data_IF_247309230346
#
_entry.id   IF_247309230346
#
_cell.length_a   1.000
_cell.length_b   1.000
_cell.length_c   1.000
_cell.angle_alpha   90.00
_cell.angle_beta   90.00
_cell.angle_gamma   90.00
#
_symmetry.space_group_name_H-M   'P 1'
#
loop_
_entity.id
_entity.type
_entity.pdbx_description
1 polymer ?
#
# COMPACT_ATOMS: atom_id res chain seq x y z
N UNK A 1 -3.55 13.30 -3.78
CA UNK A 1 -4.65 12.52 -4.36
C UNK A 1 -4.86 11.16 -3.83
N UNK A 2 -3.28 10.83 -3.77
CA UNK A 2 -3.19 9.16 -3.04
C UNK A 2 -4.42 8.55 -2.44
N UNK A 3 -4.36 9.09 -1.22
CA UNK A 3 -5.92 8.75 0.06
C UNK A 3 -6.82 8.80 -0.65
N UNK A 4 -7.38 9.60 -1.45
CA UNK A 4 -8.61 9.22 -1.61
C UNK A 4 -8.75 8.60 -3.35
N UNK A 5 -7.76 7.94 -3.50
CA UNK A 5 -8.11 7.15 -4.91
C UNK A 5 -8.96 6.33 -4.40
N UNK A 6 -10.06 5.86 -6.11
CA UNK A 6 -11.56 5.16 -6.06
C UNK A 6 -10.57 3.48 -5.88
N UNK A 7 -12.00 2.69 -5.44
CA UNK A 7 -10.86 1.43 -5.03
C UNK A 7 -11.19 0.85 -6.53
N UNK A 8 -10.09 -0.11 -6.10
CA UNK A 8 -10.27 -1.30 -7.26
C UNK A 8 -10.70 -2.74 -7.24
N UNK A 9 -10.20 -3.74 -7.60
CA UNK A 9 -10.85 -5.12 -6.97
C UNK A 9 -10.55 -5.39 -6.08
N UNK A 10 -9.27 -5.08 -5.17
CA UNK A 10 -8.84 -6.04 -4.06
C UNK A 10 -8.87 -4.77 -3.01
N UNK A 11 -9.41 -3.52 -3.11
CA UNK A 11 -9.58 -2.29 -1.88
C UNK A 11 -10.86 -2.34 -1.49
N UNK A 12 -11.26 -2.06 0.09
CA UNK A 12 -12.86 -2.16 0.66
C UNK A 12 -12.72 -1.15 1.50
N UNK A 13 -13.54 -1.19 2.40
CA UNK A 13 -13.84 -0.33 3.14
C UNK A 13 -12.92 -0.12 4.67
N UNK A 14 -11.98 -0.90 4.65
CA UNK A 14 -10.73 -1.44 5.74
C UNK A 14 -9.36 -1.57 4.90
N UNK A 15 -9.82 -1.80 3.30
CA UNK A 15 -8.14 -1.79 2.83
C UNK A 15 -8.01 -0.30 2.06
N UNK A 16 -7.34 0.24 2.66
CA UNK A 16 -7.53 1.87 1.74
C UNK A 16 -6.51 2.69 2.63
N UNK A 17 -6.14 4.38 1.79
CA UNK A 17 -5.05 5.08 2.56
C UNK A 17 -6.11 6.19 2.97
N UNK A 18 -7.38 6.45 3.15
CA UNK A 18 -7.92 7.45 3.63
C UNK A 18 -8.18 7.74 4.80
N UNK A 19 -7.64 7.12 5.95
CA UNK A 19 -7.38 7.43 7.47
C UNK A 19 -6.15 6.70 7.86
N UNK A 20 -5.29 7.46 8.87
CA UNK A 20 -3.64 6.84 9.38
C UNK A 20 -4.18 5.43 9.60
N UNK A 21 -5.05 4.74 10.28
CA UNK A 21 -5.43 3.32 11.38
C UNK A 21 -5.69 2.55 9.72
N UNK A 22 -6.52 2.68 8.86
CA UNK A 22 -6.62 2.13 7.99
C UNK A 22 -5.32 1.88 6.92
N UNK A 23 -4.86 2.80 6.62
CA UNK A 23 -3.48 2.61 6.10
C UNK A 23 -2.55 1.73 6.98
N UNK A 24 -2.15 2.07 8.06
CA UNK A 24 -1.56 0.92 8.69
C UNK A 24 -2.08 -0.41 8.72
N UNK A 25 -3.10 -0.66 8.65
CA UNK A 25 -3.74 -1.89 7.99
C UNK A 25 -3.29 -2.31 7.11
N UNK A 26 -3.28 -1.66 6.50
CA UNK A 26 -2.85 -1.92 4.46
C UNK A 26 -1.41 -2.51 4.88
N UNK A 27 -1.01 -1.33 5.06
CA UNK A 27 0.56 -1.19 5.49
C UNK A 27 1.43 -3.20 5.79
N UNK A 28 0.28 -3.20 7.09
CA UNK A 28 0.38 -4.77 8.10
C UNK A 28 -0.19 -5.84 7.07
N UNK A 29 -1.08 -5.58 6.48
CA UNK A 29 -1.47 -7.24 5.91
C UNK A 29 -0.21 -6.70 4.32
N UNK A 30 0.10 -5.85 3.70
CA UNK A 30 1.35 -5.89 2.78
C UNK A 30 2.49 -6.61 3.16
N UNK A 31 3.08 -6.31 4.09
CA UNK A 31 4.22 -6.43 5.21
C UNK A 31 4.15 -8.25 5.27
N UNK A 32 3.29 -8.93 5.09
CA UNK A 32 3.32 -10.38 4.82
C UNK A 32 3.49 -10.85 3.55
N UNK A 33 3.56 -10.43 2.54
CA UNK A 33 4.21 -9.99 1.18
C UNK A 33 3.16 -11.26 0.07
N UNK A 34 2.01 -11.14 0.47
CA UNK A 34 0.98 -11.67 0.09
C UNK A 34 -0.15 -10.38 -0.29
N UNK A 35 -0.31 -10.69 -2.55
CA UNK A 35 -1.70 -9.52 -2.76
C UNK A 35 -1.23 -8.21 -2.78
N UNK A 36 -0.25 -7.92 -2.14
CA UNK A 36 0.64 -6.07 -2.24
C UNK A 36 0.60 -5.74 -3.83
N UNK A 37 1.14 -7.01 -4.73
CA UNK A 37 1.35 -6.40 -6.27
C UNK A 37 -0.16 -6.64 -6.79
N UNK A 38 -1.25 -6.88 -6.67
CA UNK A 38 -2.34 -6.52 -7.24
C UNK A 38 -3.05 -5.39 -6.53
N UNK A 39 -3.04 -5.09 -5.21
CA UNK A 39 -3.02 -3.73 -4.30
C UNK A 39 -2.08 -2.65 -5.43
N UNK A 40 -0.80 -2.75 -5.58
CA UNK A 40 -0.66 -1.65 -5.80
C UNK A 40 -0.50 -1.35 -7.36
N UNK A 41 -1.13 -2.48 -8.27
CA UNK A 41 -1.45 -2.16 -9.22
C UNK A 41 -2.91 -1.66 -9.58
N UNK A 42 -3.43 -2.02 -8.74
CA UNK A 42 -4.86 -1.44 -8.95
C UNK A 42 -5.03 0.34 -8.14
N UNK A 43 -4.01 0.68 -7.21
CA UNK A 43 -3.75 1.82 -6.66
C UNK A 43 -2.89 2.58 -8.31
N UNK A 44 -1.97 2.24 -9.00
CA UNK A 44 -1.75 2.47 -10.10
C UNK A 44 -2.52 2.66 -11.30
N UNK A 45 -2.94 1.96 -11.60
CA UNK A 45 -4.39 1.87 -12.27
C UNK A 45 -5.41 2.70 -12.63
N UNK A 46 -5.50 3.46 -11.34
CA UNK A 46 -7.02 4.38 -11.73
C UNK A 46 -6.02 6.07 -11.93
N UNK A 47 -6.22 6.03 -13.36
CA UNK A 47 -6.11 6.78 -14.14
C UNK A 47 -7.27 7.22 -15.32
N UNK A 48 -7.04 8.47 -15.58
CA UNK A 48 -8.00 8.61 -16.56
C UNK A 48 -8.08 7.64 -18.37
N UNK A 49 -9.36 7.47 -18.31
CA UNK A 49 -10.97 8.27 -17.87
C UNK A 49 -11.10 6.95 -16.84
N UNK A 50 -10.73 6.28 -16.10
CA UNK A 50 -11.74 5.52 -15.04
C UNK A 50 -11.83 6.22 -13.92
N UNK A 51 -10.82 7.38 -13.84
CA UNK A 51 -11.18 8.45 -12.42
C UNK A 51 -11.42 9.68 -13.10
N UNK A 52 -12.32 10.22 -12.07
CA UNK A 52 -12.81 11.97 -12.39
C UNK A 52 -11.62 13.09 -11.34
N UNK A 53 -11.20 13.34 -12.43
CA UNK A 53 -10.03 14.90 -12.26
C UNK A 53 -11.14 15.85 -11.73
N UNK A 54 -10.66 16.63 -10.76
CA UNK A 54 -11.17 17.74 -9.96
C UNK A 54 -10.23 18.69 -9.94
N UNK A 55 -10.70 19.74 -9.85
CA UNK A 55 -9.66 21.28 -9.80
C UNK A 55 -9.41 20.84 -8.28
N UNK A 56 -9.84 20.92 -7.24
CA UNK A 56 -8.68 20.73 -5.79
C UNK A 56 -8.38 19.17 -5.77
N UNK A 57 -7.76 18.83 -4.88
CA UNK A 57 -7.33 17.36 -4.74
C UNK A 57 -8.46 16.89 -3.89
N UNK A 58 -8.83 16.99 -3.10
CA UNK A 58 -10.56 16.57 -2.48
C UNK A 58 -11.87 16.19 -3.70
N UNK A 59 -11.56 16.81 -4.61
CA UNK A 59 -12.83 16.87 -5.52
C UNK A 59 -12.25 15.81 -7.12
N UNK A 60 -11.08 15.40 -6.67
CA UNK A 60 -10.81 14.37 -7.94
C UNK A 60 -10.40 12.56 -7.03
N UNK A 61 -10.78 11.40 -7.66
CA UNK A 61 -10.31 10.17 -7.18
C UNK A 61 -9.70 9.58 -7.85
N UNK A 62 -8.74 10.21 -8.83
CA UNK A 62 -7.53 9.61 -9.60
C UNK A 62 -6.31 9.05 -8.49
N UNK A 63 -5.77 8.27 -8.72
CA UNK A 63 -4.55 8.00 -8.26
C UNK A 63 -3.17 8.09 -8.60
N UNK A 64 -2.27 7.96 -8.01
CA UNK A 64 -0.85 8.87 -8.70
C UNK A 64 0.03 7.34 -9.22
N UNK A 65 0.41 6.67 -10.21
CA UNK A 65 1.29 5.56 -10.36
C UNK A 65 2.36 5.72 -9.94
N UNK A 66 3.30 6.86 -9.99
CA UNK A 66 4.99 7.09 -9.35
C UNK A 66 4.37 6.60 -8.00
N UNK A 67 3.64 7.23 -7.38
CA UNK A 67 3.69 7.15 -5.61
C UNK A 67 3.51 5.90 -5.44
N UNK A 68 2.04 5.16 -6.19
CA UNK A 68 1.80 3.97 -5.78
C UNK A 68 3.04 2.81 -5.92
N UNK A 69 3.94 2.72 -7.22
CA UNK A 69 5.16 1.82 -7.45
C UNK A 69 5.84 2.54 -6.65
N UNK A 70 6.43 3.44 -6.02
CA UNK A 70 7.43 3.83 -5.16
C UNK A 70 7.16 3.45 -3.61
N UNK A 71 5.89 3.48 -3.13
CA UNK A 71 5.20 3.15 -1.99
C UNK A 71 5.48 2.04 -1.37
N UNK A 72 4.69 0.96 -2.55
CA UNK A 72 4.35 -0.36 -2.45
C UNK A 72 5.39 -0.88 -2.01
N UNK A 73 6.57 -0.72 -3.61
CA UNK A 73 7.75 -1.52 -3.55
C UNK A 73 8.64 -0.89 -2.44
N UNK A 74 9.26 0.09 -1.63
CA UNK A 74 9.49 0.42 -0.88
C UNK A 74 9.39 0.14 0.42
N UNK A 75 7.83 -0.43 0.51
CA UNK A 75 7.70 -0.77 2.02
C UNK A 75 7.55 -2.35 2.18
N UNK A 76 7.45 -3.08 0.74
CA UNK A 76 7.88 -4.48 1.02
C UNK A 76 9.42 -4.68 0.62
N UNK A 77 10.07 -4.26 0.21
CA UNK A 77 11.85 -3.83 0.39
C UNK A 77 12.10 -4.34 1.98
N UNK A 78 11.60 -2.75 2.54
CA UNK A 78 12.06 -2.51 3.88
C UNK A 78 11.41 -3.16 4.97
N UNK A 79 10.20 -3.85 4.73
CA UNK A 79 9.25 -4.78 6.11
C UNK A 79 10.15 -5.82 5.74
N UNK A 80 10.51 -6.44 4.70
CA UNK A 80 11.15 -7.93 4.32
C UNK A 80 12.25 -7.81 5.44
N UNK A 81 13.34 -6.62 4.87
CA UNK A 81 14.26 -6.61 5.45
C UNK A 81 14.37 -6.76 6.76
N UNK A 82 12.96 -5.59 7.59
CA UNK A 82 12.89 -5.56 9.42
C UNK A 82 12.49 -7.13 9.84
N UNK A 83 11.67 -7.59 9.09
CA UNK A 83 11.18 -8.76 10.06
C UNK A 83 12.47 -9.92 9.39
N UNK A 84 13.30 -10.11 8.17
CA UNK A 84 14.52 -11.25 8.45
C UNK A 84 15.29 -10.92 9.73
N UNK A 85 15.64 -9.53 9.41
CA UNK A 85 16.73 -9.11 11.26
C UNK A 85 15.96 -10.04 11.95
N UNK A 86 14.99 -9.28 12.36
CA UNK A 86 14.32 -9.39 13.68
C UNK A 86 14.03 -11.35 13.83
N UNK A 87 13.67 -11.90 12.71
CA UNK A 87 13.61 -13.52 13.09
C UNK A 87 14.74 -13.58 13.43
N UNK A 88 15.86 -13.91 12.51
CA UNK A 88 17.25 -13.65 12.50
C UNK A 88 18.14 -13.47 13.80
N UNK A 89 17.56 -12.41 14.65
CA UNK A 89 17.86 -11.95 16.44
C UNK A 89 17.36 -13.09 17.01
N UNK A 90 16.07 -13.32 16.91
CA UNK A 90 14.54 -14.31 17.75
C UNK A 90 15.99 -15.38 17.92
N UNK A 91 16.06 -16.24 16.54
CA UNK A 91 16.82 -17.19 16.57
C UNK A 91 18.24 -17.69 17.28
N UNK A 92 18.70 -16.92 17.21
CA UNK A 92 20.48 -16.50 17.39
C UNK A 92 19.88 -16.63 18.88
N UNK A 93 19.57 -15.74 19.48
CA UNK A 93 18.63 -15.90 21.27
C UNK A 93 18.35 -16.86 21.68
N UNK A 94 17.50 -17.47 20.72
CA UNK A 94 16.66 -19.12 20.90
C UNK A 94 18.27 -20.02 21.05
N UNK A 95 18.76 -20.15 20.14
CA UNK A 95 20.21 -21.05 20.05
C UNK A 95 21.57 -21.00 20.77
N UNK A 96 21.71 -19.63 21.28
CA UNK A 96 22.97 -19.41 21.90
C UNK A 96 22.31 -20.23 23.39
#
# INVERSE_FOLDING_TARGET
>A
TFGLTRFGANETGNINVRTVPKALILLFRISMGEGWNQLMVDFASVQHPYCTTGSHYFEGDCGSQQWAWTLFISWNILSMYIFVNLFISLIYESFS
#
